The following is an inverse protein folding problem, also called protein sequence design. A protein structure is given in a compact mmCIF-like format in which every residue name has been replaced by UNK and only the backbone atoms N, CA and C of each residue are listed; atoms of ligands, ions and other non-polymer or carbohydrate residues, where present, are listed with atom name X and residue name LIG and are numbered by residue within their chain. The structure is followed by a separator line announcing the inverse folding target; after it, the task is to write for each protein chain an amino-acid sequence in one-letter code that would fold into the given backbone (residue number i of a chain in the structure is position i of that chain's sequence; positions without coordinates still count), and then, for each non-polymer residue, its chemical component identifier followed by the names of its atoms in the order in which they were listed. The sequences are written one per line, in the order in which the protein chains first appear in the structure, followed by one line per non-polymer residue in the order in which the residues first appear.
data_IF_396183104298
#
_entry.id   IF_396183104298
#
_cell.length_a   1.000
_cell.length_b   1.000
_cell.length_c   1.000
_cell.angle_alpha   90.00
_cell.angle_beta   90.00
_cell.angle_gamma   90.00
#
_symmetry.space_group_name_H-M   'P 1'
#
loop_
_entity.id
_entity.type
_entity.pdbx_description
1 polymer ?
#
# COMPACT_ATOMS: atom_id res chain seq x y z
N UNK A 1 12.35 25.52 -27.04
CA UNK A 1 12.05 25.19 -25.80
C UNK A 1 10.90 24.39 -24.57
N UNK A 2 11.35 23.55 -24.51
CA UNK A 2 10.35 22.86 -23.49
C UNK A 2 10.49 23.37 -21.79
N UNK A 3 9.55 23.93 -21.58
CA UNK A 3 9.46 24.12 -19.84
C UNK A 3 9.59 22.70 -19.66
N UNK A 4 10.79 23.02 -18.87
CA UNK A 4 11.65 21.20 -17.68
C UNK A 4 10.52 21.57 -16.73
N UNK A 5 9.69 22.48 -16.02
CA UNK A 5 8.96 22.27 -14.88
C UNK A 5 7.91 21.56 -14.99
N UNK A 6 7.52 20.73 -15.88
CA UNK A 6 6.36 19.90 -15.44
C UNK A 6 6.47 18.46 -14.64
N UNK A 7 5.60 18.72 -13.58
CA UNK A 7 6.24 17.37 -12.62
C UNK A 7 5.34 16.21 -13.97
N UNK A 8 6.42 15.23 -14.01
CA UNK A 8 5.88 14.04 -14.66
C UNK A 8 5.83 13.06 -14.12
N UNK A 9 5.83 12.70 -13.06
CA UNK A 9 5.49 11.95 -11.87
C UNK A 9 5.37 11.91 -10.75
N UNK A 10 4.15 11.71 -9.94
CA UNK A 10 4.03 12.11 -8.76
C UNK A 10 3.87 10.53 -8.18
N UNK A 11 4.22 9.94 -6.87
CA UNK A 11 4.22 8.65 -6.32
C UNK A 11 3.77 9.11 -5.05
N UNK A 12 3.03 8.30 -4.46
CA UNK A 12 1.92 8.70 -3.32
C UNK A 12 2.12 7.31 -2.46
N UNK A 13 3.06 7.65 -0.81
CA UNK A 13 2.10 6.65 0.15
C UNK A 13 0.48 6.12 0.18
N UNK A 14 1.17 5.03 0.60
CA UNK A 14 -0.34 4.45 0.81
C UNK A 14 -0.91 4.29 2.56
N UNK A 15 0.02 4.24 3.27
CA UNK A 15 -0.27 4.17 4.34
C UNK A 15 -0.67 5.55 5.18
N UNK A 16 -1.94 5.84 5.06
CA UNK A 16 -2.31 7.12 5.97
C UNK A 16 -2.24 8.09 5.16
N UNK A 17 -2.17 7.80 3.65
CA UNK A 17 -2.07 9.09 2.51
C UNK A 17 -3.19 8.37 1.79
N UNK A 18 -3.04 7.71 0.85
CA UNK A 18 -4.10 6.99 -0.07
C UNK A 18 -5.44 6.24 0.34
N UNK A 19 -4.77 5.86 2.04
CA UNK A 19 -5.66 4.72 2.63
C UNK A 19 -5.85 4.97 4.20
N UNK A 20 -6.82 4.60 4.89
CA UNK A 20 -6.59 5.15 6.39
C UNK A 20 -6.17 4.01 7.03
N UNK A 21 -5.43 4.28 8.18
CA UNK A 21 -4.06 2.93 8.96
C UNK A 21 -5.37 1.97 9.39
N UNK A 22 -6.89 2.09 9.65
CA UNK A 22 -7.49 1.16 10.03
C UNK A 22 -7.05 -0.48 8.92
N UNK A 23 -7.42 0.24 7.27
CA UNK A 23 -6.99 -0.47 6.39
C UNK A 23 -5.84 -1.40 5.97
N UNK A 24 -4.64 -0.57 6.65
CA UNK A 24 -3.64 -0.86 6.69
C UNK A 24 -3.13 -2.07 7.26
N UNK A 25 -3.80 -1.91 8.74
CA UNK A 25 -3.51 -2.63 9.94
C UNK A 25 -4.31 -4.12 9.30
N UNK A 26 -5.49 -3.60 8.94
CA UNK A 26 -6.47 -4.99 8.59
C UNK A 26 -5.64 -5.69 7.68
N UNK A 27 -4.65 -5.58 6.65
CA UNK A 27 -3.84 -5.87 5.74
C UNK A 27 -2.71 -7.05 5.97
N UNK A 28 -2.00 -5.90 7.20
CA UNK A 28 -0.92 -6.40 8.39
C UNK A 28 -1.14 -7.61 9.00
N UNK A 29 -2.55 -7.08 9.98
CA UNK A 29 -2.36 -8.03 10.97
C UNK A 29 -3.27 -8.94 11.14
N UNK A 30 -4.02 -9.27 9.64
CA UNK A 30 -4.60 -10.33 9.44
C UNK A 30 -5.13 -11.18 8.21
N UNK A 31 -4.83 -10.18 6.45
CA UNK A 31 -5.00 -10.54 5.58
C UNK A 31 -3.88 -11.37 5.39
N UNK A 32 -2.68 -10.82 5.55
CA UNK A 32 -0.99 -11.48 5.50
C UNK A 32 -0.90 -12.58 6.27
N UNK A 33 -1.48 -12.18 7.37
CA UNK A 33 -1.05 -13.21 8.39
C UNK A 33 -1.87 -15.02 8.25
N UNK A 34 -3.46 -14.52 7.30
CA UNK A 34 -4.24 -15.74 6.87
C UNK A 34 -4.03 -16.25 6.07
N UNK A 35 -3.47 -15.63 4.72
CA UNK A 35 -3.24 -16.07 3.48
C UNK A 35 -1.54 -16.71 3.66
N UNK A 36 -1.22 -16.61 4.56
CA UNK A 36 0.47 -16.63 4.89
C UNK A 36 -0.18 -18.78 5.84
N UNK A 37 -0.78 -18.20 6.71
CA UNK A 37 -1.60 -19.82 7.37
C UNK A 37 -1.82 -20.39 6.26
N UNK A 38 -3.03 -19.98 5.68
CA UNK A 38 -3.15 -20.82 4.50
C UNK A 38 -2.92 -21.80 3.20
N UNK A 39 -1.55 -20.98 3.15
CA UNK A 39 -0.46 -21.29 2.39
C UNK A 39 0.63 -22.45 2.73
N UNK A 40 0.53 -22.42 3.97
CA UNK A 40 1.31 -23.30 4.81
C UNK A 40 0.57 -24.13 5.97
N UNK A 41 -0.25 -24.29 4.97
CA UNK A 41 -1.43 -25.65 6.10
C UNK A 41 -1.34 -25.48 7.24
N UNK A 42 -1.37 -23.96 8.01
CA UNK A 42 -1.55 -23.88 9.47
C UNK A 42 -2.93 -23.51 10.00
#
# INVERSE_FOLDING_TARGET
MKSSDEIEVFSFDVDGTLVSKRFTDAVWLRGIPELYAKKEGL
#
